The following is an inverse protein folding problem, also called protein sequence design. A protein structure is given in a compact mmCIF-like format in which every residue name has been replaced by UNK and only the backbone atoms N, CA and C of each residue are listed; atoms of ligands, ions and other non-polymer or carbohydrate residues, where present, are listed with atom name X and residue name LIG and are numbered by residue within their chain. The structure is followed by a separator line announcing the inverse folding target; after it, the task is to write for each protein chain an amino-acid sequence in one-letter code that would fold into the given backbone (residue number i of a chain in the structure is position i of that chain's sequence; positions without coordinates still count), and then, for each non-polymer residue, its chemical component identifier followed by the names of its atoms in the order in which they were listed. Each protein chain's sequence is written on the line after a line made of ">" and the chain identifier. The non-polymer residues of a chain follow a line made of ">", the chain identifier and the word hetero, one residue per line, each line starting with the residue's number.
data_IF_260475184011
#
_entry.id   IF_260475184011
#
_cell.length_a   1.000
_cell.length_b   1.000
_cell.length_c   1.000
_cell.angle_alpha   90.00
_cell.angle_beta   90.00
_cell.angle_gamma   90.00
#
_symmetry.space_group_name_H-M   'P 1'
#
loop_
_entity.id
_entity.type
_entity.pdbx_description
1 polymer ?
#
# COMPACT_ATOMS: atom_id res chain seq x y z
N UNK A 1 -10.68 3.23 4.66
CA UNK A 1 -9.75 4.23 5.17
C UNK A 1 -9.19 5.42 4.30
N UNK A 2 -9.44 6.59 4.47
CA UNK A 2 -9.27 7.41 3.88
C UNK A 2 -7.42 7.60 3.06
N UNK A 3 -6.93 8.35 2.22
CA UNK A 3 -5.44 7.74 1.90
C UNK A 3 -4.74 8.32 3.43
N UNK A 4 -4.66 9.62 3.25
CA UNK A 4 -3.97 9.90 4.69
C UNK A 4 -4.43 9.23 5.58
N UNK A 5 -4.82 8.37 6.69
CA UNK A 5 -4.90 7.55 7.32
C UNK A 5 -4.19 6.12 7.15
N UNK A 6 -4.30 5.61 6.14
CA UNK A 6 -3.27 4.74 5.64
C UNK A 6 -2.25 5.05 5.48
N UNK A 7 -1.50 5.72 4.61
CA UNK A 7 -0.31 6.49 5.44
C UNK A 7 0.03 6.68 6.76
N UNK A 8 -0.51 7.56 7.97
CA UNK A 8 -0.53 7.53 8.86
C UNK A 8 0.02 6.06 9.70
N UNK A 9 -1.45 4.83 9.46
CA UNK A 9 -1.47 3.56 9.69
C UNK A 9 0.09 3.00 9.84
N UNK A 10 0.68 3.30 8.15
CA UNK A 10 2.03 2.27 7.95
C UNK A 10 3.37 3.07 8.14
N UNK A 11 2.85 4.07 9.20
CA UNK A 11 4.43 5.14 9.65
C UNK A 11 4.73 6.04 8.69
N UNK A 12 3.69 6.25 7.73
CA UNK A 12 4.08 7.43 6.59
C UNK A 12 3.22 8.66 6.94
N UNK A 13 2.98 8.73 7.90
CA UNK A 13 2.18 10.46 7.99
C UNK A 13 2.53 11.36 7.49
N UNK A 14 3.66 11.57 7.92
CA UNK A 14 4.32 12.89 7.19
C UNK A 14 4.84 13.04 5.37
N UNK A 15 4.59 11.64 5.34
CA UNK A 15 4.90 11.73 3.57
C UNK A 15 3.61 11.55 2.45
N UNK A 16 2.39 11.48 2.95
CA UNK A 16 1.23 10.62 2.41
C UNK A 16 0.94 10.61 0.86
N UNK A 17 2.23 11.68 0.37
CA UNK A 17 2.41 11.45 -1.34
C UNK A 17 2.85 10.41 -1.50
N UNK A 18 3.83 10.36 -0.89
CA UNK A 18 5.09 9.26 -1.70
C UNK A 18 4.22 7.77 -1.21
N UNK A 19 3.26 7.55 -0.23
CA UNK A 19 2.64 6.30 -0.17
C UNK A 19 1.67 6.40 -1.11
N UNK A 20 0.89 7.60 -2.27
CA UNK A 20 -0.09 7.44 -3.04
C UNK A 20 0.79 7.27 -4.30
N UNK A 21 2.04 7.99 -4.53
CA UNK A 21 2.84 7.08 -5.60
C UNK A 21 3.05 5.64 -5.87
N UNK A 22 2.71 5.39 -4.59
CA UNK A 22 3.44 3.39 -4.52
C UNK A 22 2.08 2.60 -5.26
N UNK A 23 0.98 3.81 -4.75
CA UNK A 23 -0.41 2.95 -5.35
C UNK A 23 -1.04 2.91 -6.64
N UNK A 24 -0.23 4.39 -7.05
CA UNK A 24 -0.35 5.22 -8.72
C UNK A 24 0.64 3.86 -9.41
N UNK A 25 1.99 3.79 -9.01
CA UNK A 25 2.57 2.79 -9.58
C UNK A 25 2.48 1.70 -9.34
N UNK A 26 1.33 1.02 -8.97
CA UNK A 26 1.29 -0.60 -8.69
C UNK A 26 2.56 -1.41 -7.88
N UNK A 27 3.16 -0.30 -7.11
CA UNK A 27 4.18 -1.05 -6.06
C UNK A 27 3.43 -1.71 -5.11
N UNK A 28 2.27 -0.96 -4.42
CA UNK A 28 1.72 -1.64 -3.70
C UNK A 28 0.12 -2.76 -4.24
N UNK A 29 0.02 -3.51 -3.92
CA UNK A 29 -1.05 -4.88 -4.65
C UNK A 29 -2.70 -3.97 -4.11
N UNK A 30 -3.38 -3.62 -5.13
CA UNK A 30 -4.43 -2.69 -4.63
C UNK A 30 -5.46 -3.20 -6.38
N UNK A 31 -6.38 -2.48 -5.22
CA UNK A 31 -7.90 -3.11 -6.31
C UNK A 31 -8.91 -1.62 -6.52
N UNK A 32 -9.47 -1.51 -7.57
CA UNK A 32 -10.21 -0.41 -7.57
C UNK A 32 -11.78 -0.77 -7.33
N UNK A 33 -12.23 -0.37 -6.13
CA UNK A 33 -13.66 -0.89 -5.63
C UNK A 33 -14.31 0.05 -5.82
N UNK A 34 -15.27 0.28 -6.74
CA UNK A 34 -16.28 2.13 -7.10
C UNK A 34 -15.30 2.78 -7.73
N UNK A 35 -15.14 4.05 -6.88
CA UNK A 35 -14.78 5.42 -7.29
C UNK A 35 -13.35 5.26 -6.71
N UNK A 36 -13.07 4.02 -5.35
CA UNK A 36 -12.04 4.40 -4.52
C UNK A 36 -10.94 3.03 -5.48
N UNK A 37 -9.93 3.22 -4.37
CA UNK A 37 -8.80 2.15 -4.47
C UNK A 37 -8.39 1.74 -3.31
N UNK A 38 -8.14 0.44 -3.09
CA UNK A 38 -8.55 -0.39 -1.84
C UNK A 38 -7.01 -1.36 -2.30
N UNK A 39 -6.09 -1.19 -1.18
CA UNK A 39 -4.89 -1.62 -0.86
C UNK A 39 -5.29 -3.06 -0.12
N UNK A 40 -4.81 -4.57 -0.78
CA UNK A 40 -5.03 -5.45 -0.39
C UNK A 40 -3.68 -5.77 0.33
N UNK A 41 -3.69 -6.06 1.67
CA UNK A 41 -2.53 -5.72 2.47
C UNK A 41 -2.61 -7.62 3.06
N UNK A 42 -3.71 -8.09 2.72
CA UNK A 42 -3.48 -9.65 3.11
C UNK A 42 -2.67 -10.05 1.87
N UNK A 43 -2.64 -9.82 0.60
CA UNK A 43 -1.78 -10.19 -0.54
C UNK A 43 -0.23 -9.72 -0.64
N UNK A 44 -0.30 -8.23 -0.10
CA UNK A 44 0.85 -8.05 0.36
C UNK A 44 1.81 -8.27 0.98
N UNK A 45 1.09 -9.12 2.28
CA UNK A 45 1.70 -9.69 3.50
C UNK A 45 2.21 -11.14 3.23
N UNK A 46 1.37 -12.09 2.12
CA UNK A 46 1.90 -13.13 1.84
C UNK A 46 3.18 -12.73 0.66
N UNK A 47 2.94 -11.82 -0.22
CA UNK A 47 4.10 -11.44 -0.95
C UNK A 47 5.25 -11.31 -0.60
N UNK A 48 5.17 -10.60 0.61
CA UNK A 48 6.64 -10.17 1.32
C UNK A 48 7.06 -11.77 2.33
N UNK A 49 6.03 -12.62 2.73
CA UNK A 49 6.37 -13.62 3.21
C UNK A 49 7.43 -14.92 2.34
N UNK A 50 6.78 -14.55 1.20
CA UNK A 50 7.55 -15.69 -0.04
C UNK A 50 8.39 -15.09 -0.53
N UNK A 51 8.51 -13.95 -0.31
CA UNK A 51 10.19 -13.11 -1.74
C UNK A 51 11.43 -13.55 -0.54
N UNK A 52 12.28 -13.98 -1.47
CA UNK A 52 13.33 -14.01 -0.71
C UNK A 52 14.47 -13.14 -0.46
N UNK A 53 14.71 -12.70 0.78
CA UNK A 53 15.46 -11.73 0.99
C UNK A 53 16.84 -11.81 0.97
N UNK A 54 17.30 -11.03 -0.21
CA UNK A 54 18.93 -10.67 0.37
C UNK A 54 19.11 -9.75 0.46
N UNK A 55 19.91 -9.85 1.96
CA UNK A 55 20.11 -8.25 2.82
C UNK A 55 21.72 -7.95 2.17
#
# INVERSE_FOLDING_TARGET
>A
MPWQKFAEWIGMGDEPVVVRTWVERNYLPSQKVGKRTMVNVALLHQQLLEQEWTL
#
